data_IF_821809739155
#
_entry.id   IF_821809739155
#
_cell.length_a   1.000
_cell.length_b   1.000
_cell.length_c   1.000
_cell.angle_alpha   90.00
_cell.angle_beta   90.00
_cell.angle_gamma   90.00
#
_symmetry.space_group_name_H-M   'P 1'
#
loop_
_entity.id
_entity.type
_entity.pdbx_description
1 polymer ?
#
# COMPACT_ATOMS: atom_id res chain seq x y z
N UNK A 1 -7.95 11.51 14.72
CA UNK A 1 -7.10 11.05 15.23
C UNK A 1 -6.91 10.31 14.04
N UNK A 2 -5.75 9.42 13.18
CA UNK A 2 -5.79 8.86 12.05
C UNK A 2 -5.94 7.74 12.09
N UNK A 3 -6.02 7.15 13.23
CA UNK A 3 -6.58 5.73 13.46
C UNK A 3 -7.95 4.87 13.61
N UNK A 4 -8.76 5.77 13.04
CA UNK A 4 -10.25 5.06 12.32
C UNK A 4 -9.89 5.48 10.49
N UNK A 5 -9.16 5.40 10.61
CA UNK A 5 -9.08 5.76 8.56
C UNK A 5 -9.25 4.44 8.29
N UNK A 6 -10.24 4.10 7.17
CA UNK A 6 -10.73 2.60 6.68
C UNK A 6 -10.32 3.09 5.21
N UNK A 7 -10.33 4.31 4.66
CA UNK A 7 -10.21 4.30 3.65
C UNK A 7 -8.75 5.39 2.82
N UNK A 8 -7.66 4.89 2.63
CA UNK A 8 -6.42 5.73 2.01
C UNK A 8 -6.46 5.83 0.11
N UNK A 9 -7.29 7.05 -0.21
CA UNK A 9 -6.81 6.73 -1.55
C UNK A 9 -5.66 7.83 -2.00
N UNK A 10 -4.41 7.78 -2.37
CA UNK A 10 -3.09 8.22 -2.47
C UNK A 10 -2.81 8.24 -4.72
N UNK A 11 -3.77 7.88 -4.92
CA UNK A 11 -3.95 7.89 -6.71
C UNK A 11 -3.57 8.76 -7.33
N UNK A 12 -3.05 8.64 -8.09
CA UNK A 12 -3.02 9.89 -9.40
C UNK A 12 -2.29 11.29 -8.43
N UNK A 13 -1.11 10.57 -7.56
CA UNK A 13 0.39 11.55 -7.30
C UNK A 13 1.45 11.62 -7.81
N UNK A 14 2.13 12.00 -7.40
CA UNK A 14 4.02 11.77 -7.63
C UNK A 14 4.74 11.44 -7.03
N UNK A 15 4.45 10.05 -6.35
CA UNK A 15 4.88 9.41 -5.23
C UNK A 15 6.11 9.09 -6.33
N UNK A 16 6.86 9.09 -5.54
CA UNK A 16 8.18 8.30 -6.62
C UNK A 16 9.15 7.57 -5.51
N UNK A 17 8.80 7.54 -4.54
CA UNK A 17 9.32 6.57 -3.55
C UNK A 17 7.82 5.82 -2.51
N UNK A 18 7.80 4.94 -1.84
CA UNK A 18 7.08 4.88 -0.82
C UNK A 18 7.55 4.23 0.24
N UNK A 19 7.46 4.55 1.75
CA UNK A 19 7.78 4.19 2.80
C UNK A 19 6.57 3.44 3.82
N UNK A 20 6.70 2.85 4.80
CA UNK A 20 6.42 1.45 5.41
C UNK A 20 5.40 2.67 6.36
N UNK A 21 6.69 3.16 6.83
CA UNK A 21 6.38 4.26 7.54
C UNK A 21 5.24 5.47 7.89
N UNK A 22 4.54 5.00 6.45
CA UNK A 22 3.41 5.77 6.33
C UNK A 22 2.23 5.36 6.92
N UNK A 23 2.27 3.76 6.95
CA UNK A 23 0.57 3.21 6.96
C UNK A 23 1.25 2.35 8.23
N UNK A 24 2.41 2.26 9.08
CA UNK A 24 2.16 0.85 10.21
C UNK A 24 1.49 1.32 11.75
N UNK A 25 0.43 2.43 11.32
CA UNK A 25 -0.41 2.66 12.32
C UNK A 25 -1.97 2.68 12.15
N UNK A 26 -1.92 2.26 10.44
CA UNK A 26 -3.19 2.87 9.95
C UNK A 26 -4.15 1.47 10.12
N UNK A 27 -4.23 0.98 11.23
CA UNK A 27 -4.43 -0.85 11.41
C UNK A 27 -6.00 -1.04 11.35
N UNK A 28 -6.88 0.22 11.07
CA UNK A 28 -8.25 0.33 10.75
C UNK A 28 -8.88 0.22 8.98
N UNK A 29 -6.92 0.67 8.59
CA UNK A 29 -7.62 0.79 6.71
C UNK A 29 -7.95 -0.89 6.38
N UNK A 30 -8.98 -0.57 5.73
CA UNK A 30 -9.38 -1.63 4.42
C UNK A 30 -9.65 -1.60 3.39
N UNK A 31 -9.09 -0.11 2.55
CA UNK A 31 -8.89 0.32 1.35
C UNK A 31 -8.00 0.96 1.08
N UNK A 32 -6.74 0.67 0.19
CA UNK A 32 -5.51 1.47 0.12
C UNK A 32 -5.25 1.80 -1.98
N UNK A 33 -5.21 2.67 -2.20
CA UNK A 33 -5.15 2.68 -3.41
C UNK A 33 -3.93 3.55 -3.77
N UNK A 34 -3.03 3.13 -4.41
CA UNK A 34 -1.76 3.64 -5.01
C UNK A 34 -1.45 3.78 -6.49
N UNK A 35 -2.64 3.49 -6.66
CA UNK A 35 -2.30 3.82 -8.53
C UNK A 35 -1.84 5.03 -8.92
N UNK A 36 -1.32 4.85 -10.23
CA UNK A 36 -0.91 6.00 -11.43
C UNK A 36 -0.12 6.93 -10.50
N UNK A 37 1.08 6.54 -9.67
CA UNK A 37 2.25 6.80 -9.30
C UNK A 37 3.21 6.76 -9.89
N UNK A 38 4.49 7.36 -9.27
CA UNK A 38 6.09 7.05 -9.81
C UNK A 38 6.70 6.46 -9.37
N UNK A 39 6.25 5.49 -8.64
CA UNK A 39 7.13 4.71 -7.37
C UNK A 39 7.73 3.48 -8.78
N UNK A 40 9.05 2.98 -8.46
CA UNK A 40 9.33 1.35 -9.25
C UNK A 40 9.46 0.51 -8.75
N UNK A 41 9.09 0.29 -7.52
CA UNK A 41 8.68 -1.12 -6.94
C UNK A 41 8.05 -0.72 -5.27
N UNK A 42 7.38 -1.38 -4.64
CA UNK A 42 6.67 -1.63 -3.11
C UNK A 42 7.64 -1.22 -2.45
N UNK A 43 8.96 -0.28 -2.20
CA UNK A 43 9.71 -0.24 -1.13
C UNK A 43 10.30 -1.46 -0.41
N UNK A 44 11.61 -1.25 0.60
CA UNK A 44 11.58 -2.51 1.62
C UNK A 44 11.91 -1.90 3.32
N UNK A 45 11.10 -2.43 4.11
CA UNK A 45 10.79 -3.63 4.38
C UNK A 45 9.34 -3.60 3.93
N UNK A 46 8.93 -4.57 3.81
CA UNK A 46 7.04 -4.90 3.43
C UNK A 46 6.25 -3.63 3.50
N UNK A 47 5.79 -3.24 2.75
CA UNK A 47 5.12 -1.64 2.74
C UNK A 47 3.60 -1.90 3.66
N UNK A 48 3.22 -3.31 3.36
CA UNK A 48 2.31 -3.63 4.11
C UNK A 48 1.74 -4.27 5.41
N UNK A 49 3.19 -4.57 5.74
CA UNK A 49 3.41 -5.30 6.87
C UNK A 49 2.10 -5.14 8.40
N UNK A 50 1.58 -3.50 8.24
CA UNK A 50 0.65 -3.38 9.85
C UNK A 50 -0.36 -3.10 9.38
N UNK A 51 -0.81 -3.38 7.79
CA UNK A 51 -2.50 -3.07 7.17
C UNK A 51 -3.21 -4.62 7.24
N UNK A 52 -3.46 -4.94 8.87
CA UNK A 52 -4.19 -6.29 9.62
C UNK A 52 -5.73 -6.29 8.55
N UNK A 53 -6.29 -5.45 8.87
CA UNK A 53 -7.69 -5.12 8.50
C UNK A 53 -7.45 -4.94 6.40
N UNK A 54 -6.63 -4.84 5.84
CA UNK A 54 -7.10 -4.48 4.63
C UNK A 54 -7.42 -5.51 3.87
N UNK A 55 -8.76 -5.13 2.93
CA UNK A 55 -9.45 -6.15 1.99
C UNK A 55 -8.96 -5.95 0.47
N UNK A 56 -9.30 -4.59 0.13
CA UNK A 56 -9.02 -4.19 -1.06
C UNK A 56 -7.52 -2.93 -1.14
N UNK A 57 -6.89 -3.73 -2.45
CA UNK A 57 -5.54 -3.14 -2.99
C UNK A 57 -5.26 -2.87 -3.26
N UNK A 58 -5.15 -1.27 -4.41
CA UNK A 58 -4.88 -1.56 -5.84
C UNK A 58 -3.42 -0.69 -5.65
N UNK A 59 -2.42 -0.99 -6.68
CA UNK A 59 -1.44 -0.59 -6.81
C UNK A 59 -0.89 -1.00 -8.02
N UNK A 60 0.30 -0.24 -8.65
CA UNK A 60 0.26 -0.27 -10.26
C UNK A 60 0.48 1.64 -10.45
N UNK A 61 1.72 1.91 -11.79
CA UNK A 61 2.08 2.80 -12.58
C UNK A 61 2.67 2.48 -13.58
N UNK A 62 2.92 4.09 -14.24
CA UNK A 62 3.97 3.88 -15.98
C UNK A 62 5.39 3.12 -15.13
N UNK A 63 5.56 3.34 -14.31
CA UNK A 63 7.24 3.29 -13.62
C UNK A 63 7.13 2.01 -12.61
N UNK A 64 6.17 1.46 -12.54
CA UNK A 64 6.42 0.20 -11.46
C UNK A 64 7.40 -1.19 -12.36
N UNK A 65 8.09 -1.50 -12.14
CA UNK A 65 9.21 -2.20 -12.65
C UNK A 65 9.55 -3.83 -12.14
N UNK A 66 9.64 -3.89 -10.61
CA UNK A 66 9.82 -4.96 -9.72
C UNK A 66 8.80 -5.17 -9.04
N UNK A 67 8.25 -6.34 -9.00
CA UNK A 67 7.74 -6.90 -7.61
C UNK A 67 8.44 -8.17 -7.29
N UNK A 68 8.95 -8.51 -5.78
CA UNK A 68 9.74 -9.43 -4.93
C UNK A 68 8.58 -10.09 -4.23
N UNK A 69 8.78 -11.23 -3.97
CA UNK A 69 7.82 -12.47 -3.57
C UNK A 69 7.70 -11.75 -2.24
N UNK A 70 8.59 -11.05 -1.96
CA UNK A 70 7.71 -10.42 -0.58
C UNK A 70 6.88 -9.40 -0.36
N UNK A 71 7.00 -8.65 -1.55
CA UNK A 71 6.24 -7.25 -0.92
C UNK A 71 4.80 -7.49 -0.56
N UNK A 72 3.87 -8.36 -0.72
CA UNK A 72 2.64 -8.41 -0.08
C UNK A 72 2.91 -9.80 1.01
N UNK A 73 3.73 -9.50 1.86
CA UNK A 73 3.43 -9.83 2.68
C UNK A 73 2.78 -8.84 4.06
N UNK A 74 1.61 -9.86 4.62
CA UNK A 74 1.40 -9.09 5.58
C UNK A 74 -0.48 -8.94 5.41
N UNK A 75 -0.50 -8.59 4.13
CA UNK A 75 -1.96 -8.31 3.31
C UNK A 75 -2.88 -10.37 3.51
N UNK A 76 -2.98 -10.04 4.43
CA UNK A 76 -3.37 -12.06 4.80
C UNK A 76 -5.32 -12.32 4.58
N UNK A 77 -5.46 -10.80 4.48
CA UNK A 77 -7.55 -10.63 4.32
C UNK A 77 -7.78 -10.06 3.08
N UNK A 78 -6.79 -9.95 2.32
CA UNK A 78 -7.73 -9.13 0.25
C UNK A 78 -8.46 -10.33 0.36
N UNK A 79 -9.34 -9.32 -0.32
CA UNK A 79 -10.45 -9.84 -1.08
C UNK A 79 -10.16 -9.25 -2.55
N UNK A 80 -9.36 -8.48 -2.72
CA UNK A 80 -9.29 -7.89 -4.21
C UNK A 80 -7.92 -6.99 -4.05
N UNK A 81 -7.16 -7.14 -5.37
CA UNK A 81 -5.61 -6.77 -5.55
C UNK A 81 -5.77 -6.50 -7.09
#
# INVERSE_FOLDING_TARGET
SLWSLEDLDLSDNQLEALDHQWFWKLEALQRLNLLNNLYSCLGSPPLFHGLIRLRRLLFGGPTLKELRRGDLCGVTQLEEL
#
